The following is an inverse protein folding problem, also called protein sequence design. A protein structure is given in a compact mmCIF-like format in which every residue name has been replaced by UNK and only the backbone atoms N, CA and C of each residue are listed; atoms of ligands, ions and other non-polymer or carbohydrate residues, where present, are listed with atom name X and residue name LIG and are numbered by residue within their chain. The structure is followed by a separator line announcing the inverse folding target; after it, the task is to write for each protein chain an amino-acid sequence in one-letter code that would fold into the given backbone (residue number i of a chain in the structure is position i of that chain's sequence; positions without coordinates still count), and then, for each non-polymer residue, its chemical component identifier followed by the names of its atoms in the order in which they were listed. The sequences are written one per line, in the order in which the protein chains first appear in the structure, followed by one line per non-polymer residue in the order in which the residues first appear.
data_IF_334127356180
#
_entry.id   IF_334127356180
#
_cell.length_a   1.000
_cell.length_b   1.000
_cell.length_c   1.000
_cell.angle_alpha   90.00
_cell.angle_beta   90.00
_cell.angle_gamma   90.00
#
_symmetry.space_group_name_H-M   'P 1'
#
loop_
_entity.id
_entity.type
_entity.pdbx_description
1 polymer ?
#
# COMPACT_ATOMS: atom_id res chain seq x y z
N UNK A 1 15.56 -24.69 0.07
CA UNK A 1 14.72 -25.18 1.34
C UNK A 1 15.02 -24.31 2.86
N UNK A 2 16.14 -23.59 2.92
CA UNK A 2 16.63 -22.46 3.52
C UNK A 2 15.78 -21.12 3.23
N UNK A 3 15.94 -20.70 2.23
CA UNK A 3 15.34 -19.72 1.65
C UNK A 3 13.82 -19.42 2.46
N UNK A 4 12.77 -20.12 2.11
CA UNK A 4 11.61 -20.09 3.26
C UNK A 4 11.77 -19.39 4.34
N UNK A 5 12.70 -21.05 5.37
CA UNK A 5 12.68 -20.41 6.69
C UNK A 5 13.17 -19.25 6.76
N UNK A 6 14.03 -18.53 6.34
CA UNK A 6 14.60 -17.29 6.73
C UNK A 6 14.03 -16.00 6.00
N UNK A 7 12.85 -16.31 5.24
CA UNK A 7 11.53 -15.21 5.18
C UNK A 7 10.81 -15.97 6.49
N UNK A 8 10.11 -16.80 6.94
CA UNK A 8 9.44 -16.99 7.57
C UNK A 8 10.05 -16.31 8.88
N UNK A 9 11.01 -16.13 9.11
CA UNK A 9 11.71 -15.98 10.43
C UNK A 9 11.18 -13.91 10.34
N UNK A 10 11.24 -13.29 9.85
CA UNK A 10 11.12 -11.96 9.84
C UNK A 10 9.81 -11.62 9.84
N UNK A 11 9.01 -12.73 9.85
CA UNK A 11 7.22 -12.29 10.31
C UNK A 11 7.23 -12.35 11.47
N UNK A 12 8.11 -12.84 12.18
CA UNK A 12 7.89 -13.15 14.22
C UNK A 12 8.37 -12.53 14.94
N UNK A 13 9.20 -11.47 14.81
CA UNK A 13 9.47 -10.46 15.56
C UNK A 13 9.33 -9.18 15.84
N UNK A 14 7.83 -8.45 15.76
CA UNK A 14 8.19 -7.02 15.47
C UNK A 14 8.65 -6.18 16.28
N UNK A 15 9.20 -5.26 15.97
CA UNK A 15 9.96 -4.23 16.60
C UNK A 15 9.26 -3.23 17.43
N UNK A 16 8.06 -2.93 16.88
CA UNK A 16 7.28 -2.26 17.50
C UNK A 16 5.80 -2.70 18.19
N UNK A 17 5.33 -2.35 19.51
CA UNK A 17 4.22 -2.81 19.84
C UNK A 17 3.23 -1.77 18.74
N UNK A 18 1.89 -2.14 18.41
CA UNK A 18 0.64 -1.68 18.28
C UNK A 18 0.86 -0.02 18.23
N UNK A 19 0.92 0.43 19.84
CA UNK A 19 0.85 2.00 19.78
C UNK A 19 2.12 2.45 20.00
N UNK A 20 3.12 1.70 19.73
CA UNK A 20 4.67 2.35 19.23
C UNK A 20 4.78 2.99 17.90
N UNK A 21 4.26 1.95 17.18
CA UNK A 21 4.20 2.64 15.44
C UNK A 21 3.10 2.96 15.18
N UNK A 22 2.19 3.37 15.89
CA UNK A 22 1.02 4.50 15.49
C UNK A 22 1.06 5.65 15.87
N UNK A 23 2.03 5.89 17.11
CA UNK A 23 3.02 7.03 17.60
C UNK A 23 4.17 7.44 16.61
N UNK A 24 4.97 6.76 16.54
CA UNK A 24 6.18 6.81 15.40
C UNK A 24 5.89 7.20 13.76
N UNK A 25 5.14 6.61 13.19
CA UNK A 25 4.00 6.76 12.03
C UNK A 25 3.48 7.93 12.32
N UNK A 26 2.85 8.18 12.86
CA UNK A 26 2.03 9.67 13.57
C UNK A 26 2.97 11.02 13.31
N UNK A 27 4.07 10.24 13.99
CA UNK A 27 5.29 11.49 13.92
C UNK A 27 6.05 11.81 12.83
N UNK A 28 5.98 10.52 12.23
CA UNK A 28 6.64 10.63 11.01
C UNK A 28 5.99 11.56 9.73
N UNK A 29 4.51 11.48 10.02
CA UNK A 29 3.61 11.79 8.86
C UNK A 29 3.01 13.19 9.28
N UNK A 30 3.09 13.67 10.51
CA UNK A 30 2.41 14.58 10.93
C UNK A 30 2.66 15.32 11.85
N UNK A 31 3.42 16.77 11.72
CA UNK A 31 4.09 17.41 12.79
C UNK A 31 3.04 17.42 13.51
N UNK A 32 3.41 17.06 15.14
CA UNK A 32 3.05 17.03 16.42
C UNK A 32 3.40 18.66 17.26
N UNK A 33 1.99 18.99 17.95
CA UNK A 33 2.23 20.10 18.48
C UNK A 33 2.36 20.27 20.45
N UNK A 34 1.48 18.56 20.55
CA UNK A 34 1.28 18.71 21.75
C UNK A 34 0.92 17.11 22.08
N UNK A 35 1.20 16.47 22.73
CA UNK A 35 0.49 15.05 23.24
C UNK A 35 -0.87 14.47 22.99
N UNK A 36 -1.46 15.77 23.33
CA UNK A 36 -3.00 15.48 22.75
C UNK A 36 -3.48 15.47 21.45
N UNK A 37 -2.55 16.25 20.15
CA UNK A 37 -2.48 16.21 19.72
C UNK A 37 -2.10 15.15 18.48
N UNK A 38 -0.99 14.60 19.18
CA UNK A 38 -0.51 13.32 18.58
C UNK A 38 -1.69 11.88 19.03
N UNK A 39 -1.99 12.20 20.03
CA UNK A 39 -3.22 10.71 20.26
C UNK A 39 -4.37 10.71 19.41
N UNK A 40 -4.88 12.23 19.54
CA UNK A 40 -5.86 12.29 18.02
C UNK A 40 -5.58 11.64 16.95
N UNK A 41 -4.16 12.67 15.92
CA UNK A 41 -4.04 12.76 15.08
C UNK A 41 -3.74 10.63 14.84
N UNK A 42 -3.19 9.80 15.64
CA UNK A 42 -3.01 8.58 15.62
C UNK A 42 -4.02 7.72 15.99
N UNK A 43 -5.08 8.68 16.48
CA UNK A 43 -6.38 7.84 16.76
C UNK A 43 -6.60 7.23 17.98
N UNK A 44 -5.91 6.99 18.97
CA UNK A 44 -5.97 6.86 20.56
C UNK A 44 -6.01 7.38 21.14
N UNK A 45 -5.90 6.91 22.62
CA UNK A 45 -6.40 7.03 23.66
C UNK A 45 -4.95 8.26 24.17
N UNK A 46 -4.96 9.43 24.97
CA UNK A 46 -3.94 9.86 25.56
C UNK A 46 -3.17 9.46 26.35
N UNK A 47 -3.43 8.38 27.24
CA UNK A 47 -2.54 7.86 28.42
C UNK A 47 -2.12 6.61 27.24
N UNK A 48 -2.87 6.34 26.53
CA UNK A 48 -1.90 5.31 25.61
C UNK A 48 -1.04 5.93 24.59
N UNK A 49 -0.50 6.86 23.85
CA UNK A 49 0.33 7.86 23.58
C UNK A 49 1.05 8.05 24.15
N UNK A 50 0.95 8.90 25.50
CA UNK A 50 1.60 9.43 26.83
C UNK A 50 2.71 8.42 26.73
N UNK A 51 2.25 6.88 27.33
CA UNK A 51 2.91 5.53 27.85
C UNK A 51 3.79 5.04 26.78
N UNK A 52 3.33 5.02 25.44
CA UNK A 52 3.83 4.76 24.29
C UNK A 52 5.58 5.61 24.19
N UNK A 53 4.96 7.21 24.46
CA UNK A 53 6.09 7.98 24.00
C UNK A 53 7.00 7.53 24.97
N UNK A 54 6.66 7.68 25.92
CA UNK A 54 7.64 7.43 27.15
C UNK A 54 8.33 6.21 26.89
N UNK A 55 8.24 4.76 26.74
CA UNK A 55 8.59 3.61 26.25
C UNK A 55 9.75 3.90 25.08
N UNK A 56 9.42 4.77 24.06
CA UNK A 56 9.67 4.81 22.69
C UNK A 56 11.12 6.07 22.85
N UNK A 57 11.08 7.06 24.02
CA UNK A 57 11.88 8.06 24.60
C UNK A 57 12.92 7.40 25.35
N UNK A 58 12.57 6.40 26.15
CA UNK A 58 13.51 5.05 26.75
C UNK A 58 14.49 4.19 25.85
N UNK A 59 13.97 4.15 24.66
CA UNK A 59 14.56 3.09 23.62
C UNK A 59 15.22 4.23 22.85
N UNK A 60 15.26 5.68 22.62
CA UNK A 60 15.75 6.19 22.04
C UNK A 60 15.52 7.08 20.59
N UNK A 61 14.40 6.53 20.55
CA UNK A 61 13.47 6.65 19.09
C UNK A 61 13.01 7.61 18.69
N UNK A 62 12.68 8.18 19.88
CA UNK A 62 11.48 9.67 19.77
C UNK A 62 12.44 10.46 21.15
N UNK A 63 12.75 11.86 20.64
CA UNK A 63 13.59 12.98 21.92
C UNK A 63 12.17 13.92 22.06
N UNK A 64 11.38 14.39 23.17
CA UNK A 64 9.97 14.71 23.25
C UNK A 64 9.03 14.03 21.77
N UNK A 65 8.52 15.21 21.10
CA UNK A 65 7.84 14.74 19.90
C UNK A 65 7.95 15.08 18.24
N UNK A 66 9.90 14.58 18.45
CA UNK A 66 10.56 14.35 17.52
C UNK A 66 11.11 12.91 17.26
N UNK A 67 10.73 12.83 16.14
CA UNK A 67 11.84 11.24 15.48
C UNK A 67 13.48 11.27 15.84
N UNK A 68 13.81 10.07 16.11
CA UNK A 68 15.42 10.51 16.17
C UNK A 68 15.91 9.41 14.83
N UNK A 69 17.19 9.57 14.42
CA UNK A 69 17.30 8.46 13.52
C UNK A 69 16.85 6.60 13.79
N UNK A 70 17.25 6.65 14.79
CA UNK A 70 16.69 5.20 15.52
C UNK A 70 15.22 5.12 15.81
N UNK A 71 14.46 5.89 15.72
CA UNK A 71 13.06 5.66 15.48
C UNK A 71 12.75 5.50 14.01
N UNK A 72 13.22 6.19 12.96
CA UNK A 72 13.40 6.46 11.64
C UNK A 72 13.40 5.33 11.27
N UNK A 73 14.73 4.24 11.85
CA UNK A 73 14.91 3.25 11.41
C UNK A 73 13.90 2.20 11.56
N UNK A 74 13.61 2.35 12.57
CA UNK A 74 12.64 1.38 12.96
C UNK A 74 11.39 1.56 12.44
N UNK A 75 10.99 2.32 12.00
CA UNK A 75 9.67 2.27 11.07
C UNK A 75 10.03 1.55 9.99
N UNK A 76 11.25 1.88 8.90
CA UNK A 76 11.80 1.59 7.97
C UNK A 76 11.66 0.03 7.34
N UNK A 77 11.26 -1.02 8.61
CA UNK A 77 10.62 -2.20 8.33
C UNK A 77 9.10 -2.36 7.96
N UNK A 78 8.52 -1.51 8.22
CA UNK A 78 6.72 -1.16 7.78
C UNK A 78 6.33 -0.28 6.94
N UNK A 79 7.55 0.57 6.29
CA UNK A 79 7.42 0.72 5.00
C UNK A 79 6.90 0.29 3.69
N UNK A 80 5.87 0.57 3.52
CA UNK A 80 5.32 0.52 1.89
C UNK A 80 6.30 -0.04 0.78
N UNK A 81 6.83 -0.64 0.30
CA UNK A 81 7.77 -1.14 -0.58
C UNK A 81 7.27 -0.47 -2.23
N UNK A 82 6.03 -1.17 -2.34
CA UNK A 82 5.17 -1.07 -3.63
C UNK A 82 3.89 -1.46 -3.55
N UNK A 83 3.26 -1.14 -5.02
CA UNK A 83 1.66 -1.68 -4.67
C UNK A 83 1.95 -2.35 -6.55
N UNK A 84 1.04 -3.42 -6.30
CA UNK A 84 0.56 -4.12 -7.45
C UNK A 84 -0.96 -4.06 -7.78
N UNK A 85 -1.54 -3.25 -8.80
CA UNK A 85 -2.90 -3.31 -9.18
C UNK A 85 -3.33 -4.72 -10.12
N UNK A 86 -4.36 -5.20 -9.74
CA UNK A 86 -4.62 -6.00 -10.73
C UNK A 86 -5.64 -6.03 -11.43
N UNK A 87 -5.30 -6.16 -12.80
CA UNK A 87 -6.41 -5.95 -13.88
C UNK A 87 -6.63 -6.87 -14.93
N UNK A 88 -6.18 -7.79 -14.58
CA UNK A 88 -6.02 -9.24 -15.73
C UNK A 88 -7.64 -9.67 -16.04
N UNK A 89 -8.38 -9.62 -15.38
CA UNK A 89 -9.60 -10.23 -15.46
C UNK A 89 -10.74 -9.79 -16.38
N UNK A 90 -11.24 -10.86 -16.96
CA UNK A 90 -12.29 -10.48 -17.95
C UNK A 90 -13.60 -9.70 -17.06
N UNK A 91 -13.90 -9.83 -15.84
CA UNK A 91 -14.95 -8.98 -15.56
C UNK A 91 -16.47 -9.40 -16.42
N UNK A 92 -16.71 -11.12 -16.62
CA UNK A 92 -17.78 -11.24 -17.13
C UNK A 92 -19.18 -11.20 -16.57
N UNK A 93 -19.16 -10.53 -15.21
CA UNK A 93 -20.47 -10.86 -14.47
C UNK A 93 -21.07 -9.32 -14.77
N UNK A 94 -20.26 -8.14 -15.38
CA UNK A 94 -20.62 -6.89 -15.98
C UNK A 94 -20.76 -6.88 -17.32
N UNK A 95 -20.59 -8.49 -17.53
CA UNK A 95 -21.55 -8.39 -19.37
C UNK A 95 -22.86 -7.02 -19.46
N UNK A 96 -22.95 -6.68 -20.91
CA UNK A 96 -22.07 -6.54 -21.97
C UNK A 96 -20.94 -5.85 -21.77
N UNK A 97 -21.08 -4.75 -20.58
CA UNK A 97 -20.09 -3.60 -20.47
C UNK A 97 -18.81 -4.21 -20.48
N UNK A 98 -18.19 -5.17 -19.97
CA UNK A 98 -17.59 -5.44 -19.83
C UNK A 98 -16.22 -5.77 -20.87
N UNK A 99 -17.14 -5.94 -22.18
CA UNK A 99 -16.92 -6.62 -23.54
C UNK A 99 -16.43 -5.37 -24.35
N UNK A 100 -16.73 -4.31 -24.09
CA UNK A 100 -16.34 -3.00 -24.81
C UNK A 100 -14.91 -2.08 -24.32
N UNK A 101 -14.67 -2.21 -22.19
CA UNK A 101 -13.86 -1.85 -22.29
C UNK A 101 -13.73 -2.78 -20.54
N UNK A 102 -12.25 -2.97 -20.32
CA UNK A 102 -12.16 -3.22 -18.93
C UNK A 102 -12.59 -2.72 -17.59
N UNK A 103 -13.20 -3.69 -16.78
CA UNK A 103 -13.58 -2.88 -15.70
C UNK A 103 -12.57 -1.90 -14.75
N UNK A 104 -11.19 -2.24 -15.00
CA UNK A 104 -10.47 -1.06 -14.16
C UNK A 104 -10.63 0.41 -14.94
N UNK A 105 -11.10 0.39 -16.05
CA UNK A 105 -11.20 2.13 -16.60
C UNK A 105 -12.51 2.14 -16.96
N UNK A 106 -13.36 1.48 -16.45
CA UNK A 106 -14.87 2.35 -15.99
C UNK A 106 -14.44 4.26 -14.85
N UNK A 107 -15.60 4.37 -15.76
CA UNK A 107 -15.49 5.78 -15.11
C UNK A 107 -16.72 5.93 -13.91
N UNK A 108 -15.77 6.29 -12.84
CA UNK A 108 -17.02 6.61 -11.56
C UNK A 108 -16.92 7.92 -10.93
N UNK A 109 -18.08 8.73 -10.87
CA UNK A 109 -17.75 10.13 -10.18
C UNK A 109 -16.96 11.03 -11.51
N UNK A 110 -16.87 10.91 -12.48
CA UNK A 110 -15.85 11.61 -13.22
C UNK A 110 -14.54 11.14 -13.78
N UNK A 111 -14.46 9.72 -12.62
CA UNK A 111 -12.89 9.45 -12.50
C UNK A 111 -13.07 8.15 -13.52
N UNK A 112 -11.83 7.74 -13.78
CA UNK A 112 -11.68 6.48 -14.29
C UNK A 112 -10.86 5.46 -12.78
N UNK A 113 -11.14 4.42 -12.63
CA UNK A 113 -10.81 3.70 -11.61
C UNK A 113 -9.66 3.59 -11.32
N UNK A 114 -8.94 2.97 -12.11
CA UNK A 114 -7.28 2.37 -11.86
C UNK A 114 -6.29 3.99 -12.13
N UNK A 115 -7.06 4.96 -12.23
CA UNK A 115 -6.46 6.01 -12.81
C UNK A 115 -6.20 6.68 -11.00
N UNK A 116 -7.45 6.98 -10.70
CA UNK A 116 -7.81 7.25 -9.12
C UNK A 116 -7.16 6.57 -8.62
N UNK A 117 -6.70 5.27 -8.36
CA UNK A 117 -6.31 4.36 -7.47
C UNK A 117 -4.62 4.98 -7.80
N UNK A 118 -4.05 4.66 -8.98
CA UNK A 118 -2.58 4.92 -9.13
C UNK A 118 -2.24 6.54 -8.12
N UNK A 119 -3.17 7.44 -8.66
CA UNK A 119 -3.22 8.66 -7.81
C UNK A 119 -2.70 8.60 -6.13
N UNK A 120 -4.02 8.03 -5.90
CA UNK A 120 -4.32 7.63 -4.10
C UNK A 120 -2.51 7.19 -3.58
N UNK A 121 -2.68 6.06 -4.36
CA UNK A 121 -0.95 5.14 -3.99
C UNK A 121 0.19 6.80 -4.26
N UNK A 122 0.13 7.29 -4.80
CA UNK A 122 1.36 8.35 -5.35
C UNK A 122 1.11 9.47 -4.36
N UNK A 123 0.15 9.55 -4.10
CA UNK A 123 -0.23 10.56 -2.89
C UNK A 123 0.17 10.35 -1.85
N UNK A 124 0.14 9.13 -1.12
CA UNK A 124 0.55 8.43 -0.12
C UNK A 124 2.19 7.75 -0.06
N UNK A 125 2.67 8.53 -1.32
CA UNK A 125 4.18 8.14 -1.18
C UNK A 125 5.00 7.45 -1.87
N UNK A 126 3.86 6.15 -3.06
CA UNK A 126 3.89 5.26 -2.95
C UNK A 126 4.25 4.86 -4.74
N UNK A 127 5.55 4.94 -5.15
CA UNK A 127 5.53 5.23 -6.67
C UNK A 127 5.67 4.06 -7.03
N UNK A 128 6.60 3.31 -6.72
CA UNK A 128 6.48 1.97 -7.72
C UNK A 128 5.61 0.96 -7.59
N UNK A 129 4.61 1.16 -8.71
CA UNK A 129 3.27 0.47 -8.94
C UNK A 129 3.54 -0.12 -10.29
N UNK A 130 2.90 -1.50 -10.06
CA UNK A 130 2.88 -2.41 -11.08
C UNK A 130 1.10 -2.64 -11.29
N UNK A 131 1.07 -2.29 -12.81
CA UNK A 131 -0.08 -2.89 -13.10
C UNK A 131 -0.36 -4.06 -13.61
N UNK A 132 -0.71 -5.28 -13.60
CA UNK A 132 -0.97 -6.60 -14.15
C UNK A 132 -1.96 -6.86 -14.57
N UNK A 133 -1.86 -7.04 -16.16
CA UNK A 133 -2.95 -6.79 -16.93
C UNK A 133 -2.81 -8.10 -18.21
N UNK A 134 -4.12 -8.33 -18.52
CA UNK A 134 -4.48 -9.48 -19.10
C UNK A 134 -5.69 -9.26 -20.01
N UNK A 135 -6.82 -9.76 -20.21
CA UNK A 135 -7.93 -9.30 -20.95
C UNK A 135 -7.82 -7.52 -21.72
N UNK A 136 -7.69 -8.20 -22.46
CA UNK A 136 -7.74 -6.16 -23.19
C UNK A 136 -6.71 -5.53 -22.84
N UNK A 137 -5.28 -5.67 -22.63
CA UNK A 137 -4.46 -5.54 -21.79
C UNK A 137 -3.58 -3.91 -22.55
N UNK A 138 -3.98 -4.14 -23.96
CA UNK A 138 -3.64 -2.57 -24.69
C UNK A 138 -4.05 -1.26 -24.31
N UNK A 139 -5.16 -1.61 -23.60
CA UNK A 139 -6.20 -0.35 -22.97
C UNK A 139 -5.46 0.43 -22.01
N UNK A 140 -4.37 -0.43 -21.51
CA UNK A 140 -3.84 0.17 -20.01
C UNK A 140 -2.09 0.61 -20.59
N UNK A 141 -1.90 0.24 -21.69
CA UNK A 141 -0.75 0.70 -21.78
C UNK A 141 -0.26 1.87 -21.99
N UNK A 142 -1.47 3.03 -21.81
CA UNK A 142 -1.04 4.46 -21.84
C UNK A 142 -0.85 5.04 -20.61
N UNK A 143 -1.05 4.27 -19.34
CA UNK A 143 -0.72 4.53 -17.93
C UNK A 143 0.57 4.19 -17.49
N UNK A 144 1.29 3.56 -18.32
CA UNK A 144 2.95 4.08 -18.31
C UNK A 144 3.36 5.51 -18.57
N UNK A 145 3.37 5.95 -19.68
CA UNK A 145 3.53 7.06 -19.63
C UNK A 145 2.80 8.25 -19.55
N UNK A 146 1.09 7.94 -19.04
CA UNK A 146 0.43 9.44 -18.19
C UNK A 146 1.16 8.97 -16.92
N UNK A 147 1.21 8.14 -16.13
CA UNK A 147 1.58 7.80 -14.52
C UNK A 147 2.73 6.96 -14.06
N UNK A 148 3.47 6.90 -15.26
CA UNK A 148 5.07 5.98 -14.60
C UNK A 148 4.99 4.76 -14.30
N UNK A 149 3.82 4.38 -14.23
CA UNK A 149 3.24 2.74 -13.84
C UNK A 149 4.41 1.51 -14.77
N UNK A 150 4.21 0.70 -13.77
CA UNK A 150 4.86 -0.42 -15.03
C UNK A 150 3.54 -1.70 -15.27
N UNK A 151 3.95 -2.13 -16.39
CA UNK A 151 3.03 -3.70 -17.28
C UNK A 151 3.79 -4.53 -16.79
N UNK A 152 2.83 -5.20 -16.16
CA UNK A 152 2.95 -7.09 -16.41
C UNK A 152 1.81 -7.83 -17.50
N UNK A 153 2.09 -8.12 -18.23
CA UNK A 153 1.43 -8.95 -18.48
C UNK A 153 0.99 -10.73 -18.27
N UNK A 154 -0.27 -10.78 -17.40
CA UNK A 154 -0.55 -12.08 -17.35
C UNK A 154 -1.41 -13.11 -18.29
N UNK A 155 -0.64 -13.50 -19.22
CA UNK A 155 -1.28 -14.66 -20.02
C UNK A 155 -1.98 -15.68 -19.83
N UNK A 156 -1.97 -16.29 -18.29
CA UNK A 156 -2.70 -17.34 -18.04
C UNK A 156 -4.45 -16.61 -17.38
N UNK A 157 -4.39 -14.82 -17.88
CA UNK A 157 -5.59 -14.92 -17.11
C UNK A 157 -6.92 -15.12 -17.58
N UNK A 158 -7.14 -16.30 -18.74
CA UNK A 158 -7.93 -16.95 -19.10
C UNK A 158 -8.49 -18.37 -18.70
N UNK A 159 -7.02 -18.55 -18.08
CA UNK A 159 -7.20 -19.75 -17.45
C UNK A 159 -6.80 -20.50 -16.32
N UNK A 160 -6.79 -19.34 -15.68
CA UNK A 160 -6.27 -19.08 -14.04
C UNK A 160 -7.42 -17.91 -13.26
N UNK A 161 -7.43 -18.45 -12.06
CA UNK A 161 -8.16 -17.18 -11.05
C UNK A 161 -7.22 -15.65 -11.35
N UNK A 162 -7.29 -14.91 -10.31
CA UNK A 162 -6.65 -14.05 -10.04
C UNK A 162 -5.18 -14.14 -9.45
N UNK A 163 -5.19 -15.11 -8.47
CA UNK A 163 -3.79 -15.58 -8.18
C UNK A 163 -2.37 -15.61 -9.32
N UNK A 164 -2.87 -16.10 -10.38
CA UNK A 164 -2.23 -16.22 -11.39
C UNK A 164 -1.25 -14.75 -11.93
N UNK A 165 -2.31 -13.44 -11.44
CA UNK A 165 -1.63 -11.97 -11.72
C UNK A 165 -0.51 -11.88 -10.55
N UNK A 166 -0.70 -12.15 -9.50
CA UNK A 166 0.07 -12.36 -8.03
C UNK A 166 1.36 -12.95 -8.59
N UNK A 167 1.10 -14.63 -9.05
CA UNK A 167 2.63 -15.54 -9.54
C UNK A 167 3.40 -14.55 -10.77
N UNK A 168 2.57 -13.93 -11.56
CA UNK A 168 3.33 -13.10 -12.78
C UNK A 168 4.57 -12.08 -12.38
N UNK A 169 4.29 -11.87 -10.84
CA UNK A 169 5.12 -10.09 -10.38
C UNK A 169 5.33 -11.07 -8.91
N UNK A 170 5.75 -12.42 -8.79
CA UNK A 170 6.09 -12.88 -7.40
C UNK A 170 7.41 -12.03 -7.26
N UNK A 171 8.26 -11.75 -7.90
CA UNK A 171 9.32 -11.42 -7.45
C UNK A 171 9.50 -10.01 -6.87
N UNK A 172 8.53 -9.78 -7.33
CA UNK A 172 7.76 -7.98 -6.50
C UNK A 172 7.30 -7.83 -5.08
N UNK A 173 6.77 -8.97 -4.90
CA UNK A 173 5.90 -8.96 -3.16
C UNK A 173 7.30 -8.86 -2.46
N UNK A 174 6.94 -8.05 -1.24
CA UNK A 174 7.31 -7.60 -0.50
C UNK A 174 6.36 -6.86 0.81
N UNK A 175 6.74 -5.67 1.47
CA UNK A 175 5.95 -5.28 1.62
C UNK A 175 4.74 -4.69 0.94
N UNK A 176 3.73 -5.01 -0.06
CA UNK A 176 3.79 -4.66 -0.88
C UNK A 176 1.87 -4.60 -1.10
N UNK A 177 1.61 -3.36 -1.58
CA UNK A 177 -0.21 -3.63 -1.30
C UNK A 177 -0.18 -3.67 -2.52
N UNK A 178 -1.44 -5.19 -2.75
CA UNK A 178 -2.41 -6.05 -3.70
C UNK A 178 -3.71 -5.17 -3.74
N UNK A 179 -4.19 -4.56 -4.77
CA UNK A 179 -5.23 -4.21 -4.90
C UNK A 179 -6.23 -4.40 -6.27
N UNK A 180 -7.30 -4.34 -6.30
CA UNK A 180 -8.06 -4.42 -7.26
C UNK A 180 -8.35 -3.25 -7.94
N UNK A 181 -8.40 -3.42 -9.32
CA UNK A 181 -8.34 -2.22 -10.10
C UNK A 181 -9.67 -2.19 -10.16
N UNK A 182 -10.70 -2.21 -9.88
CA UNK A 182 -12.16 -2.12 -9.67
C UNK A 182 -12.83 -1.61 -8.43
N UNK A 183 -11.86 -1.42 -7.33
CA UNK A 183 -12.15 -0.74 -6.17
C UNK A 183 -12.81 0.78 -6.39
N UNK A 184 -13.33 1.27 -5.46
CA UNK A 184 -13.60 3.01 -5.83
C UNK A 184 -13.87 3.41 -4.27
N UNK A 185 -11.97 4.23 -3.80
CA UNK A 185 -12.13 4.66 -2.66
C UNK A 185 -12.54 6.17 -2.54
N UNK A 186 -13.36 6.25 -1.76
CA UNK A 186 -14.02 7.93 -1.64
C UNK A 186 -12.71 8.89 -1.13
N UNK A 187 -12.02 7.87 0.17
CA UNK A 187 -11.32 8.62 0.78
C UNK A 187 -9.90 7.88 0.48
N UNK A 188 -8.74 8.68 0.53
CA UNK A 188 -7.41 7.86 0.25
C UNK A 188 -7.20 6.58 1.46
N UNK A 189 -7.21 5.46 0.87
CA UNK A 189 -6.60 4.13 2.28
C UNK A 189 -5.40 4.00 2.57
N UNK A 190 -4.47 4.68 1.67
CA UNK A 190 -3.35 3.82 1.82
C UNK A 190 -2.46 4.83 1.91
N UNK A 191 -1.33 4.24 2.84
CA UNK A 191 -0.51 4.94 3.94
C UNK A 191 1.19 4.77 3.42
N UNK A 192 2.40 4.52 3.99
CA UNK A 192 3.32 4.64 3.67
C UNK A 192 3.90 3.80 5.16
N UNK A 193 3.04 3.61 5.55
CA UNK A 193 3.52 2.27 6.46
C UNK A 193 2.56 1.53 7.18
N UNK A 194 2.59 0.53 7.00
CA UNK A 194 1.43 -0.59 7.61
C UNK A 194 2.13 -2.03 8.49
#
# INVERSE_FOLDING_TARGET
MEDAVFACRRWRNRVLTENEFKVLATLALKPCESRQALARKAGMALDDAACALEVLSGKGMVEGLALSEAGMRALDEYKVENAVIMAAGLSSRFAPISYEKPKGLLTVRGEVLIERQIRQLKEAGITDITVVVGYKKEHFFYLERAFGVKIAVNEAYASRNNNSSLMAVRERLGNTYICSSDDYFTVNPFEPYV
#
